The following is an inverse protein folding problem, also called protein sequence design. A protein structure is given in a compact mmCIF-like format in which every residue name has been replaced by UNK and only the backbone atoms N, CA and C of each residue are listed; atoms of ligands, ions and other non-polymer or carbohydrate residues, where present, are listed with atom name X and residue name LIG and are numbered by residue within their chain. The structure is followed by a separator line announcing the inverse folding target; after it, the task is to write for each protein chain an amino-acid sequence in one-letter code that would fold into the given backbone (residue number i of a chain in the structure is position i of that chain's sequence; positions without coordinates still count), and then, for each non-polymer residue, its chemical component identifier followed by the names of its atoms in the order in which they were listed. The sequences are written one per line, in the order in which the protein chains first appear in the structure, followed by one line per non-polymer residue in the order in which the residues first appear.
data_IF_058040151392
#
_entry.id   IF_058040151392
#
_cell.length_a   1.000
_cell.length_b   1.000
_cell.length_c   1.000
_cell.angle_alpha   90.00
_cell.angle_beta   90.00
_cell.angle_gamma   90.00
#
_symmetry.space_group_name_H-M   'P 1'
#
loop_
_entity.id
_entity.type
_entity.pdbx_description
1 polymer ?
#
# COMPACT_ATOMS: atom_id res chain seq x y z
N UNK A 1 4.62 56.92 9.74
CA UNK A 1 3.38 57.23 9.95
C UNK A 1 2.30 57.22 8.59
N UNK A 2 1.95 56.41 8.09
CA UNK A 2 1.10 56.43 6.91
C UNK A 2 0.27 55.15 6.90
N UNK A 3 -0.57 54.96 7.03
CA UNK A 3 -1.77 53.65 7.18
C UNK A 3 -2.34 53.58 5.81
N UNK A 4 -1.71 52.66 5.08
CA UNK A 4 -2.73 52.39 3.76
C UNK A 4 -4.15 51.61 3.89
N UNK A 5 -5.44 51.73 4.05
CA UNK A 5 -6.89 50.92 4.37
C UNK A 5 -7.01 50.57 2.73
N UNK A 6 -6.61 49.09 2.42
CA UNK A 6 -7.02 48.43 1.32
C UNK A 6 -8.46 47.86 2.02
N UNK A 7 -9.52 48.31 1.02
CA UNK A 7 -11.04 47.95 0.63
C UNK A 7 -10.90 46.62 0.23
N UNK A 8 -12.10 45.73 1.48
CA UNK A 8 -12.43 44.31 1.04
C UNK A 8 -13.74 44.43 0.27
N UNK A 9 -13.28 43.74 -1.13
CA UNK A 9 -14.79 43.34 -1.78
C UNK A 9 -15.40 42.16 -1.06
N UNK A 10 -16.70 42.02 -1.07
CA UNK A 10 -17.49 41.45 -0.70
C UNK A 10 -17.89 40.45 -1.64
N UNK A 11 -17.81 39.05 -1.70
CA UNK A 11 -17.95 38.05 -3.34
C UNK A 11 -18.68 37.39 -2.57
N UNK A 12 -20.50 37.59 -2.87
CA UNK A 12 -21.78 37.09 -2.80
C UNK A 12 -21.97 35.40 -3.12
N UNK A 13 -21.59 34.31 -3.30
CA UNK A 13 -21.83 33.30 -3.74
C UNK A 13 -22.92 32.52 -3.83
N UNK A 14 -23.46 32.75 -4.94
CA UNK A 14 -24.71 31.60 -5.12
C UNK A 14 -24.89 30.45 -4.25
N UNK A 15 -25.87 30.29 -3.27
CA UNK A 15 -26.69 28.68 -3.18
C UNK A 15 -27.10 27.81 -4.43
N UNK A 16 -26.27 27.07 -5.01
CA UNK A 16 -27.26 26.19 -6.16
C UNK A 16 -27.40 24.62 -5.04
N UNK A 17 -28.76 24.48 -5.13
CA UNK A 17 -29.42 23.68 -4.22
C UNK A 17 -29.28 22.28 -5.33
N UNK A 18 -29.12 21.37 -5.37
CA UNK A 18 -29.12 20.15 -5.76
C UNK A 18 -29.86 19.05 -4.93
N UNK A 19 -31.09 18.96 -5.79
CA UNK A 19 -32.41 18.01 -4.97
C UNK A 19 -31.90 16.94 -5.13
N UNK A 20 -32.06 15.86 -4.67
CA UNK A 20 -31.34 14.05 -4.39
C UNK A 20 -32.86 13.11 -4.71
N UNK A 21 -32.92 12.87 -6.07
CA UNK A 21 -34.07 12.29 -5.77
C UNK A 21 -34.16 10.79 -5.88
N UNK A 22 -34.44 9.90 -4.95
CA UNK A 22 -34.49 8.88 -4.84
C UNK A 22 -35.09 7.95 -5.73
N UNK A 23 -34.70 6.88 -6.67
CA UNK A 23 -35.66 5.98 -7.26
C UNK A 23 -35.38 4.56 -6.87
N UNK A 24 -36.34 4.21 -6.18
CA UNK A 24 -36.63 2.80 -5.51
C UNK A 24 -37.12 1.86 -7.17
N UNK A 25 -35.68 1.15 -7.30
CA UNK A 25 -36.08 -0.53 -8.09
C UNK A 25 -36.96 -1.11 -7.37
N UNK A 26 -37.85 -1.74 -7.31
CA UNK A 26 -38.62 -3.04 -6.81
C UNK A 26 -38.40 -3.55 -7.63
N UNK A 27 -37.71 -5.05 -7.42
CA UNK A 27 -37.90 -6.52 -8.30
C UNK A 27 -38.58 -7.35 -7.91
N UNK A 28 -39.50 -7.36 -8.69
CA UNK A 28 -40.95 -8.64 -8.41
C UNK A 28 -40.22 -9.71 -8.98
N UNK A 29 -40.05 -10.84 -7.82
CA UNK A 29 -40.28 -12.26 -8.31
C UNK A 29 -41.43 -12.55 -8.96
N UNK A 30 -41.28 -12.78 -10.41
CA UNK A 30 -42.31 -13.61 -11.24
C UNK A 30 -41.64 -15.56 -11.38
N UNK A 31 -42.91 -15.80 -11.02
CA UNK A 31 -42.46 -17.49 -10.76
C UNK A 31 -43.35 -17.69 -11.82
N UNK A 32 -42.82 -18.20 -12.80
CA UNK A 32 -43.43 -19.25 -14.33
C UNK A 32 -42.95 -20.89 -14.15
N UNK A 33 -44.61 -21.74 -14.24
CA UNK A 33 -43.87 -23.05 -14.49
C UNK A 33 -42.98 -23.55 -15.64
N UNK A 34 -42.25 -24.51 -15.62
CA UNK A 34 -41.67 -25.10 -16.64
C UNK A 34 -42.49 -26.27 -17.59
N UNK A 35 -42.40 -26.12 -18.58
CA UNK A 35 -43.33 -27.31 -19.25
C UNK A 35 -42.34 -28.53 -19.69
N UNK A 36 -43.25 -29.27 -19.60
CA UNK A 36 -42.76 -31.16 -19.48
C UNK A 36 -41.63 -31.45 -20.76
N UNK A 37 -40.66 -32.37 -20.28
CA UNK A 37 -39.51 -32.87 -21.17
C UNK A 37 -40.35 -34.01 -21.74
N UNK A 38 -40.24 -34.14 -23.09
CA UNK A 38 -41.64 -35.31 -23.82
C UNK A 38 -39.75 -36.18 -24.05
N UNK A 39 -40.01 -37.34 -23.69
CA UNK A 39 -38.83 -38.59 -23.75
C UNK A 39 -38.51 -38.99 -25.30
N UNK A 40 -37.74 -38.64 -26.03
CA UNK A 40 -37.35 -39.32 -27.14
C UNK A 40 -36.44 -40.06 -26.85
N UNK A 41 -36.86 -41.21 -27.74
CA UNK A 41 -35.56 -42.31 -27.70
C UNK A 41 -34.21 -42.07 -28.56
N UNK A 42 -33.48 -43.25 -27.83
CA UNK A 42 -31.47 -43.43 -27.74
C UNK A 42 -31.94 -43.60 -29.63
N UNK A 43 -30.72 -43.14 -30.26
CA UNK A 43 -30.33 -43.25 -30.99
C UNK A 43 -28.82 -44.68 -31.21
N UNK A 44 -29.04 -44.79 -32.45
CA UNK A 44 -27.72 -46.03 -31.93
C UNK A 44 -25.92 -45.48 -32.52
N UNK A 45 -25.62 -46.28 -31.50
CA UNK A 45 -24.11 -45.69 -31.72
C UNK A 45 -23.46 -45.39 -32.98
N UNK A 46 -22.50 -44.65 -33.42
CA UNK A 46 -21.62 -44.08 -34.53
C UNK A 46 -19.99 -44.99 -34.26
N UNK A 47 -19.35 -44.95 -34.31
CA UNK A 47 -18.10 -45.51 -34.41
C UNK A 47 -16.94 -44.52 -33.96
N UNK A 48 -16.39 -44.80 -32.82
CA UNK A 48 -15.68 -44.22 -31.92
C UNK A 48 -14.23 -43.75 -32.77
N UNK A 49 -14.33 -42.28 -33.21
CA UNK A 49 -13.09 -41.66 -33.71
C UNK A 49 -12.12 -41.25 -32.35
N UNK A 50 -11.26 -42.09 -32.08
CA UNK A 50 -10.36 -42.00 -31.26
C UNK A 50 -9.46 -40.58 -31.67
N UNK A 51 -9.95 -39.24 -31.68
CA UNK A 51 -9.70 -37.83 -30.73
C UNK A 51 -8.57 -37.86 -30.25
N UNK A 52 -7.54 -38.79 -30.33
CA UNK A 52 -6.62 -38.12 -29.16
C UNK A 52 -6.82 -36.92 -28.54
N UNK A 53 -7.17 -36.18 -27.25
CA UNK A 53 -6.86 -35.07 -26.84
C UNK A 53 -5.73 -34.25 -26.78
N UNK A 54 -5.75 -33.46 -27.45
CA UNK A 54 -4.38 -32.78 -27.81
C UNK A 54 -4.85 -31.91 -26.29
N UNK A 55 -4.32 -31.96 -25.43
CA UNK A 55 -3.88 -31.28 -24.82
C UNK A 55 -4.07 -29.52 -24.89
N UNK A 56 -4.68 -28.82 -24.54
CA UNK A 56 -4.30 -27.53 -24.80
C UNK A 56 -2.60 -27.32 -24.33
N UNK A 57 -2.44 -26.62 -25.30
CA UNK A 57 -0.86 -26.17 -24.93
C UNK A 57 -0.90 -25.09 -23.93
N UNK A 58 -0.40 -25.40 -22.91
CA UNK A 58 -0.11 -24.84 -21.54
C UNK A 58 0.06 -23.54 -21.85
N UNK A 59 -0.10 -22.28 -21.77
CA UNK A 59 0.44 -20.88 -22.15
C UNK A 59 1.98 -20.57 -21.30
N UNK A 60 3.23 -20.99 -21.30
CA UNK A 60 4.31 -21.80 -20.32
C UNK A 60 4.71 -20.68 -20.12
N UNK A 61 5.28 -19.28 -21.03
CA UNK A 61 6.07 -18.30 -20.72
C UNK A 61 6.16 -17.27 -19.73
N UNK A 62 4.27 -16.66 -19.24
CA UNK A 62 4.39 -15.31 -19.10
C UNK A 62 4.69 -15.81 -17.29
N UNK A 63 4.54 -16.97 -16.84
CA UNK A 63 4.32 -17.51 -15.85
C UNK A 63 5.65 -18.22 -15.71
N UNK A 64 6.30 -18.44 -16.28
CA UNK A 64 8.06 -19.13 -16.24
C UNK A 64 8.59 -17.96 -15.64
N UNK A 65 8.99 -16.83 -16.38
CA UNK A 65 9.31 -15.63 -16.53
C UNK A 65 9.55 -14.98 -15.16
N UNK A 66 8.15 -15.00 -14.63
CA UNK A 66 8.23 -14.45 -12.93
C UNK A 66 8.44 -15.61 -12.41
N UNK A 67 8.28 -16.96 -12.93
CA UNK A 67 8.87 -17.88 -11.34
C UNK A 67 10.34 -17.55 -11.67
N UNK A 68 11.02 -17.44 -12.32
CA UNK A 68 12.32 -16.94 -12.33
C UNK A 68 13.01 -15.91 -11.86
N UNK A 69 12.00 -15.05 -12.25
CA UNK A 69 12.91 -14.00 -11.62
C UNK A 69 12.56 -14.17 -9.85
N UNK A 70 11.18 -14.67 -9.33
CA UNK A 70 11.17 -14.82 -8.30
C UNK A 70 12.24 -15.25 -7.67
N UNK A 71 12.78 -16.71 -7.89
CA UNK A 71 14.10 -17.30 -7.84
C UNK A 71 15.30 -16.73 -7.90
N UNK A 72 15.26 -15.95 -8.94
CA UNK A 72 16.67 -14.95 -8.69
C UNK A 72 16.46 -13.96 -7.52
N UNK A 73 15.73 -13.22 -7.48
CA UNK A 73 15.33 -12.34 -5.73
C UNK A 73 15.86 -13.15 -5.16
N UNK A 74 15.24 -14.31 -4.80
CA UNK A 74 15.63 -14.71 -3.65
C UNK A 74 17.57 -15.72 -3.79
N UNK A 75 17.94 -16.13 -4.33
CA UNK A 75 19.38 -16.56 -4.93
C UNK A 75 20.04 -15.80 -5.16
N UNK A 76 19.83 -14.63 -5.45
CA UNK A 76 21.11 -13.76 -6.45
C UNK A 76 20.85 -12.26 -6.72
N UNK A 77 19.43 -11.78 -6.15
CA UNK A 77 19.10 -10.04 -6.03
C UNK A 77 20.32 -9.62 -5.64
N UNK A 78 19.60 -8.26 -6.16
CA UNK A 78 20.59 -6.94 -5.46
C UNK A 78 20.11 -6.91 -3.78
N UNK A 79 21.24 -6.89 -3.09
CA UNK A 79 20.35 -6.76 -1.73
C UNK A 79 19.93 -5.23 -1.40
N UNK A 80 19.36 -4.86 -1.01
CA UNK A 80 18.48 -3.64 -0.73
C UNK A 80 18.32 -3.47 0.99
N UNK A 81 19.63 -2.83 1.46
CA UNK A 81 19.53 -2.56 2.95
C UNK A 81 18.89 -1.31 3.80
N UNK A 82 18.29 -1.11 4.59
CA UNK A 82 17.26 0.15 5.34
C UNK A 82 17.82 -0.05 6.77
N UNK A 83 18.44 0.32 7.49
CA UNK A 83 18.55 0.08 8.96
C UNK A 83 18.85 -1.17 8.68
N UNK A 84 17.86 -1.91 9.98
CA UNK A 84 18.27 -3.26 10.51
C UNK A 84 17.47 -4.20 9.40
N UNK A 85 16.52 -3.95 8.42
CA UNK A 85 16.30 -4.56 7.63
C UNK A 85 17.20 -4.88 5.85
N UNK A 86 16.93 -5.79 5.34
CA UNK A 86 17.76 -6.21 4.36
C UNK A 86 16.41 -6.97 3.14
N UNK A 87 16.19 -6.54 1.90
CA UNK A 87 15.23 -7.04 1.31
C UNK A 87 16.37 -7.83 0.41
N UNK A 88 16.28 -8.30 -0.99
CA UNK A 88 16.60 -8.74 -1.73
C UNK A 88 15.55 -8.53 -3.68
N UNK A 89 15.74 -7.99 -4.30
CA UNK A 89 15.63 -8.12 -5.33
C UNK A 89 16.14 -8.36 -7.09
N UNK A 90 15.02 -8.17 -7.83
CA UNK A 90 15.72 -8.78 -9.11
C UNK A 90 14.92 -8.36 -9.76
N UNK A 91 15.20 -7.47 -11.04
CA UNK A 91 13.91 -6.92 -12.06
C UNK A 91 14.44 -7.86 -13.51
N UNK A 92 13.09 -7.32 -14.06
CA UNK A 92 13.31 -8.30 -15.64
C UNK A 92 14.03 -7.64 -16.54
N UNK A 93 14.33 -5.98 -16.66
CA UNK A 93 15.25 -5.23 -17.12
C UNK A 93 16.50 -4.45 -16.30
N UNK A 94 17.73 -4.17 -16.85
CA UNK A 94 18.54 -3.32 -16.55
C UNK A 94 18.73 -3.24 -14.98
N UNK A 95 20.30 -3.00 -14.73
CA UNK A 95 20.06 -2.99 -12.95
C UNK A 95 19.59 -2.30 -12.01
N UNK A 96 19.03 -2.99 -11.07
CA UNK A 96 18.25 -2.13 -9.88
C UNK A 96 19.55 -1.67 -8.87
N UNK A 97 18.94 -0.30 -8.87
CA UNK A 97 19.73 0.55 -8.41
C UNK A 97 19.07 1.12 -7.04
N UNK A 98 19.73 1.51 -5.95
CA UNK A 98 19.24 2.08 -4.99
C UNK A 98 19.97 3.51 -4.43
N UNK A 99 19.55 4.61 -3.56
CA UNK A 99 19.78 5.75 -2.82
C UNK A 99 19.17 6.00 -1.44
N UNK A 100 20.00 6.29 -0.47
CA UNK A 100 19.51 6.68 1.25
C UNK A 100 18.98 7.98 0.40
N UNK A 101 17.64 8.30 1.38
CA UNK A 101 17.37 9.56 1.46
C UNK A 101 17.74 10.13 2.48
N UNK A 102 17.15 11.53 2.52
CA UNK A 102 17.18 12.21 4.06
C UNK A 102 16.10 12.34 4.99
N UNK A 103 15.15 11.45 4.22
CA UNK A 103 13.74 11.20 5.10
C UNK A 103 13.87 9.92 6.05
N UNK A 104 15.18 9.43 6.06
CA UNK A 104 15.63 7.73 6.52
C UNK A 104 14.97 6.68 5.42
N UNK A 105 14.40 6.75 4.28
CA UNK A 105 14.15 5.84 3.39
C UNK A 105 15.25 5.47 2.62
N UNK A 106 15.14 4.41 1.89
CA UNK A 106 15.93 3.94 0.60
C UNK A 106 15.25 4.34 -0.71
N UNK A 107 15.54 4.86 -1.90
CA UNK A 107 14.84 4.84 -2.71
C UNK A 107 15.60 3.59 -3.51
N UNK A 108 14.70 2.63 -4.36
CA UNK A 108 15.07 1.57 -5.25
C UNK A 108 14.49 1.64 -6.45
N UNK A 109 15.56 2.16 -7.72
CA UNK A 109 15.11 2.26 -8.71
C UNK A 109 15.09 1.37 -9.46
N UNK A 110 13.73 0.71 -9.96
CA UNK A 110 13.98 -0.33 -11.26
C UNK A 110 13.70 0.33 -12.33
N UNK A 111 14.96 -0.24 -14.12
CA UNK A 111 14.42 0.12 -14.68
C UNK A 111 13.24 -0.60 -15.51
N UNK A 112 12.78 -0.20 -16.31
CA UNK A 112 10.86 -0.65 -17.16
C UNK A 112 11.03 -0.48 -18.48
N UNK A 113 11.39 -1.64 -18.91
CA UNK A 113 11.15 -1.51 -20.67
C UNK A 113 10.51 -1.22 -21.62
N UNK A 114 10.10 -1.22 -22.35
CA UNK A 114 8.66 -0.67 -23.38
C UNK A 114 8.04 -1.99 -23.68
N UNK A 115 6.56 -1.89 -23.60
CA UNK A 115 6.02 -2.88 -23.60
C UNK A 115 4.95 -2.76 -24.89
N UNK A 116 3.87 -3.76 -25.65
CA UNK A 116 3.03 -3.41 -26.14
C UNK A 116 1.90 -3.04 -25.23
N UNK A 117 0.85 -2.11 -25.34
CA UNK A 117 -0.42 -2.18 -24.71
C UNK A 117 -1.36 -3.81 -24.55
N UNK A 118 -1.62 -3.22 -23.34
CA UNK A 118 -2.49 -4.59 -22.76
C UNK A 118 -2.56 -5.19 -21.88
N UNK A 119 -0.98 -5.89 -21.77
CA UNK A 119 0.01 -6.42 -20.43
C UNK A 119 0.40 -5.87 -19.04
N UNK A 120 0.31 -5.99 -18.11
CA UNK A 120 1.08 -5.23 -16.96
C UNK A 120 2.08 -6.00 -17.01
N UNK A 121 3.18 -5.11 -17.25
CA UNK A 121 4.84 -5.63 -16.86
C UNK A 121 5.11 -5.95 -15.34
N UNK A 122 5.62 -7.66 -15.24
CA UNK A 122 6.32 -7.67 -13.73
C UNK A 122 7.86 -7.10 -13.89
N UNK A 123 8.22 -5.94 -13.30
CA UNK A 123 9.17 -4.93 -13.45
C UNK A 123 10.53 -5.78 -12.56
N UNK A 124 9.99 -5.52 -11.53
CA UNK A 124 10.51 -6.77 -10.35
C UNK A 124 10.18 -7.32 -9.62
N UNK A 125 10.85 -8.25 -8.62
CA UNK A 125 9.86 -8.83 -7.87
C UNK A 125 11.35 -8.84 -6.50
N UNK A 126 10.68 -8.31 -5.49
CA UNK A 126 11.04 -8.23 -4.35
C UNK A 126 11.04 -9.58 -3.62
N UNK A 127 12.04 -9.81 -2.60
CA UNK A 127 12.09 -11.31 -1.66
C UNK A 127 12.38 -10.70 -0.36
N UNK A 128 11.58 -11.15 0.61
CA UNK A 128 11.39 -10.61 2.21
C UNK A 128 12.90 -11.22 2.92
N UNK A 129 13.45 -10.91 3.32
CA UNK A 129 14.58 -11.48 4.29
C UNK A 129 14.07 -12.78 5.47
N UNK A 130 14.81 -13.64 5.77
CA UNK A 130 14.67 -15.10 6.42
C UNK A 130 13.42 -14.28 7.82
N UNK A 131 12.37 -15.36 7.89
CA UNK A 131 11.17 -14.58 8.57
C UNK A 131 10.04 -13.58 8.74
N UNK A 132 10.21 -12.78 7.49
CA UNK A 132 9.77 -12.01 7.38
C UNK A 132 8.93 -12.13 6.05
N UNK A 133 7.69 -11.31 6.38
CA UNK A 133 6.66 -11.40 5.17
C UNK A 133 6.14 -10.22 4.59
N UNK A 134 5.72 -9.83 3.48
CA UNK A 134 5.28 -8.75 3.16
C UNK A 134 3.22 -8.54 3.55
N UNK A 135 3.00 -7.63 3.57
CA UNK A 135 1.40 -7.21 3.96
C UNK A 135 0.92 -6.02 2.87
N UNK A 136 -0.23 -6.51 2.50
CA UNK A 136 -0.47 -5.21 1.78
C UNK A 136 -1.65 -4.47 2.43
N UNK A 137 -1.62 -3.17 2.81
CA UNK A 137 -2.77 -2.32 3.57
C UNK A 137 -3.53 -1.87 2.39
N UNK A 138 -4.40 -0.98 3.29
CA UNK A 138 -6.07 -0.82 2.49
C UNK A 138 -5.67 -0.03 1.87
N UNK A 139 -4.80 1.12 1.50
CA UNK A 139 -4.15 2.24 0.86
C UNK A 139 -3.02 1.68 -0.07
N UNK A 140 -3.29 0.53 -0.25
CA UNK A 140 -2.28 -0.58 -0.70
C UNK A 140 -0.24 -0.23 -0.89
N UNK A 141 -0.15 0.34 0.56
CA UNK A 141 1.40 0.00 0.93
C UNK A 141 1.75 -1.16 1.71
N UNK A 142 2.95 -1.23 1.55
CA UNK A 142 3.19 -2.31 1.80
C UNK A 142 3.90 -2.79 3.44
N UNK A 143 3.31 -2.93 4.44
CA UNK A 143 4.10 -3.71 5.50
C UNK A 143 5.09 -4.51 5.30
N UNK A 144 6.17 -4.47 6.28
CA UNK A 144 7.14 -5.70 6.10
C UNK A 144 6.97 -6.25 8.02
N UNK A 145 6.44 -7.33 7.41
CA UNK A 145 6.44 -8.19 8.88
C UNK A 145 6.78 -9.25 9.75
N UNK A 146 7.27 -9.10 10.61
CA UNK A 146 8.22 -10.13 11.17
C UNK A 146 7.33 -11.28 11.61
N UNK A 147 8.24 -12.74 12.11
CA UNK A 147 7.37 -13.85 12.52
C UNK A 147 6.40 -14.03 13.20
N UNK A 148 6.60 -13.40 14.39
CA UNK A 148 5.62 -12.58 15.63
C UNK A 148 4.65 -11.39 14.68
N UNK A 149 4.51 -11.58 13.66
CA UNK A 149 3.50 -10.40 13.07
C UNK A 149 3.69 -8.96 13.23
N UNK A 150 4.88 -8.41 13.71
CA UNK A 150 4.71 -7.24 14.14
C UNK A 150 5.34 -6.49 12.80
N UNK A 151 4.79 -5.20 12.41
CA UNK A 151 5.29 -4.43 11.38
C UNK A 151 7.11 -3.75 11.51
N UNK A 152 8.00 -4.15 11.15
CA UNK A 152 9.17 -4.00 11.16
C UNK A 152 9.73 -3.00 10.07
N UNK A 153 9.05 -2.87 9.08
CA UNK A 153 9.01 -1.78 8.03
C UNK A 153 8.37 -1.60 7.35
N UNK A 154 8.19 -0.81 6.17
CA UNK A 154 6.94 -0.23 4.95
C UNK A 154 7.95 -0.31 3.92
N UNK A 155 7.00 -0.46 2.98
CA UNK A 155 7.19 0.03 1.32
C UNK A 155 5.79 1.32 1.00
N UNK A 156 6.39 2.29 1.74
CA UNK A 156 4.91 3.16 1.29
C UNK A 156 4.72 3.22 0.11
N UNK A 157 4.86 3.37 -1.03
CA UNK A 157 5.11 4.10 -1.88
C UNK A 157 5.71 3.16 -3.38
N UNK A 158 5.23 3.19 -4.38
CA UNK A 158 5.79 3.36 -5.80
C UNK A 158 5.54 3.94 -6.74
N UNK A 159 6.51 4.84 -7.28
CA UNK A 159 6.01 6.02 -8.66
C UNK A 159 6.88 5.41 -9.71
N UNK A 160 6.16 5.37 -10.82
CA UNK A 160 6.40 5.53 -11.98
C UNK A 160 6.20 6.01 -13.09
N UNK A 161 7.90 6.88 -13.88
CA UNK A 161 7.55 7.58 -14.82
C UNK A 161 8.09 6.74 -16.17
N UNK A 162 7.98 7.42 -16.98
CA UNK A 162 8.34 6.96 -19.17
C UNK A 162 9.32 7.83 -19.11
N UNK A 163 10.51 8.02 -19.81
CA UNK A 163 11.71 8.78 -19.79
C UNK A 163 11.58 9.93 -20.65
N UNK A 164 10.18 10.48 -20.55
CA UNK A 164 9.84 11.16 -21.20
C UNK A 164 9.71 12.47 -19.40
N UNK A 165 9.21 11.73 -18.48
CA UNK A 165 8.81 12.25 -17.16
C UNK A 165 7.32 12.14 -17.63
N UNK A 166 6.75 11.93 -17.92
CA UNK A 166 4.91 10.53 -17.97
C UNK A 166 4.72 10.08 -16.99
N UNK A 167 3.99 10.05 -15.84
CA UNK A 167 3.46 9.33 -15.53
C UNK A 167 2.72 8.23 -15.88
N UNK A 168 3.22 7.03 -15.28
CA UNK A 168 3.01 5.30 -15.25
C UNK A 168 2.16 5.26 -14.00
N UNK A 169 1.44 4.57 -14.55
CA UNK A 169 0.69 3.64 -13.74
C UNK A 169 1.50 2.33 -12.67
N UNK A 170 2.19 2.39 -11.21
CA UNK A 170 2.49 1.56 -10.85
C UNK A 170 1.76 0.62 -9.85
N UNK A 171 2.17 -0.74 -9.45
CA UNK A 171 1.57 -0.81 -7.95
C UNK A 171 2.21 -2.00 -7.11
N UNK A 172 2.83 -2.06 -5.87
CA UNK A 172 2.84 -3.37 -5.46
C UNK A 172 2.49 -4.47 -5.21
N UNK A 173 2.23 -5.87 -5.06
CA UNK A 173 1.55 -7.00 -5.41
C UNK A 173 2.09 -7.89 -4.23
N UNK A 174 2.03 -8.17 -3.46
CA UNK A 174 2.30 -9.32 -2.07
C UNK A 174 1.90 -10.42 -3.29
N UNK A 175 2.78 -11.53 -3.89
CA UNK A 175 2.02 -12.82 -3.88
C UNK A 175 1.27 -13.85 -2.79
N UNK A 176 -0.08 -14.27 -3.81
CA UNK A 176 -1.06 -14.88 -3.21
C UNK A 176 -0.43 -15.92 -2.54
N UNK A 177 0.43 -17.16 -3.56
CA UNK A 177 1.73 -18.23 -2.92
C UNK A 177 2.22 -18.12 -1.94
N UNK A 178 2.88 -16.89 -1.77
CA UNK A 178 4.41 -16.75 -1.44
C UNK A 178 4.03 -15.19 -0.45
N UNK A 179 3.82 -14.96 0.69
CA UNK A 179 3.83 -13.62 1.04
C UNK A 179 5.19 -13.49 1.30
N UNK A 180 6.17 -13.62 1.01
CA UNK A 180 8.30 -13.88 1.32
C UNK A 180 8.06 -12.69 -0.17
N UNK A 181 7.24 -13.04 -1.11
CA UNK A 181 7.53 -11.62 -2.05
C UNK A 181 6.49 -11.13 -2.26
N UNK A 182 6.99 -9.90 -3.11
CA UNK A 182 6.41 -8.37 -3.74
C UNK A 182 6.62 -8.49 -4.76
N UNK A 183 5.46 -8.08 -5.91
CA UNK A 183 5.87 -7.70 -7.36
C UNK A 183 5.53 -6.28 -7.17
N UNK A 184 6.48 -5.51 -8.18
CA UNK A 184 6.40 -4.58 -8.64
C UNK A 184 6.09 -4.10 -10.46
N UNK A 185 4.61 -4.15 -9.88
CA UNK A 185 4.07 -4.50 -11.30
C UNK A 185 3.80 -2.75 -12.24
N UNK A 186 4.00 -2.60 -13.43
CA UNK A 186 3.90 -1.56 -14.03
C UNK A 186 2.88 -1.68 -14.90
N UNK A 187 1.97 -0.50 -15.34
CA UNK A 187 1.14 -0.83 -16.57
C UNK A 187 1.73 -1.01 -17.75
N UNK A 188 0.96 -1.56 -18.93
CA UNK A 188 2.02 -1.42 -20.32
C UNK A 188 1.68 0.14 -21.02
N UNK A 189 3.23 0.05 -21.51
CA UNK A 189 3.53 1.71 -21.82
C UNK A 189 4.95 1.63 -22.25
N UNK A 190 5.51 3.03 -22.32
CA UNK A 190 6.15 3.27 -22.99
C UNK A 190 7.94 3.01 -21.79
N UNK A 191 8.99 2.74 -22.04
CA UNK A 191 10.09 2.44 -21.43
C UNK A 191 9.91 3.94 -20.36
N UNK A 192 10.59 3.44 -19.00
CA UNK A 192 10.89 4.28 -18.14
C UNK A 192 11.53 3.60 -16.68
N UNK A 193 11.09 4.18 -15.90
CA UNK A 193 11.53 3.88 -14.48
C UNK A 193 10.64 3.87 -13.34
N UNK A 194 10.48 2.64 -12.28
CA UNK A 194 9.56 2.52 -11.45
C UNK A 194 10.27 2.83 -10.16
N UNK A 195 10.33 3.89 -8.66
CA UNK A 195 10.73 3.97 -7.62
C UNK A 195 9.77 3.71 -6.94
N UNK A 196 10.53 2.55 -5.66
CA UNK A 196 9.72 2.05 -4.69
C UNK A 196 10.78 2.57 -3.66
N UNK A 197 9.37 3.25 -2.77
CA UNK A 197 10.46 3.92 -1.01
C UNK A 197 10.23 2.23 -0.14
N UNK A 198 11.43 2.39 0.55
CA UNK A 198 11.78 1.66 1.25
C UNK A 198 11.87 2.02 2.70
N UNK A 199 11.17 2.17 3.49
CA UNK A 199 11.63 2.36 4.94
C UNK A 199 11.83 1.27 6.05
N UNK A 200 12.63 0.89 7.16
CA UNK A 200 12.94 0.83 8.32
C UNK A 200 13.23 2.17 9.68
N UNK A 201 13.05 1.15 10.56
CA UNK A 201 13.26 2.45 11.81
C UNK A 201 12.19 3.60 11.87
N UNK A 202 10.83 2.82 12.28
CA UNK A 202 9.75 4.17 11.97
C UNK A 202 10.16 4.90 12.65
N UNK A 203 10.49 4.73 13.97
CA UNK A 203 10.55 5.37 15.04
C UNK A 203 12.26 6.07 15.10
N UNK A 204 11.97 7.48 15.81
CA UNK A 204 13.38 8.44 15.92
C UNK A 204 13.89 8.51 17.41
N UNK A 205 12.73 8.90 17.93
CA UNK A 205 12.45 8.71 19.75
C UNK A 205 11.07 8.80 20.14
N UNK A 206 10.89 7.84 21.41
CA UNK A 206 9.51 7.73 22.31
C UNK A 206 10.53 8.60 23.47
N UNK A 207 9.50 9.64 23.97
CA UNK A 207 9.99 10.43 25.36
C UNK A 207 9.08 10.71 26.18
N UNK A 208 8.55 10.23 27.32
CA UNK A 208 7.69 10.52 28.26
C UNK A 208 8.53 12.26 28.80
N UNK A 209 7.10 12.46 29.00
CA UNK A 209 7.61 14.09 30.16
C UNK A 209 6.00 14.52 30.61
N UNK A 210 6.07 15.71 31.26
CA UNK A 210 4.83 16.51 31.18
C UNK A 210 4.40 17.36 30.08
N UNK A 211 3.75 17.79 29.72
CA UNK A 211 2.77 18.49 28.32
C UNK A 211 1.95 19.11 28.75
N UNK A 212 0.91 18.76 27.45
CA UNK A 212 -0.88 19.82 27.91
C UNK A 212 -1.62 19.58 29.03
N UNK A 213 -1.38 19.52 30.13
CA UNK A 213 -1.82 19.44 31.85
C UNK A 213 -1.68 18.01 32.29
N UNK A 214 -0.82 16.99 31.77
CA UNK A 214 -0.48 15.92 32.22
C UNK A 214 0.76 15.01 31.35
N UNK A 215 1.03 14.11 31.72
CA UNK A 215 2.14 13.09 31.77
C UNK A 215 1.95 13.23 29.84
N UNK A 216 2.68 13.20 29.01
CA UNK A 216 2.33 12.71 27.98
C UNK A 216 3.87 12.00 27.00
N UNK A 217 3.59 11.45 26.44
CA UNK A 217 5.10 10.22 25.24
C UNK A 217 4.95 11.33 24.16
N UNK A 218 6.13 12.36 23.68
CA UNK A 218 6.62 13.01 22.61
C UNK A 218 7.34 11.64 21.48
N UNK A 219 6.31 11.43 20.69
CA UNK A 219 6.83 10.39 19.89
C UNK A 219 7.50 10.95 18.65
N UNK A 220 8.62 10.94 18.02
CA UNK A 220 9.48 11.75 16.83
C UNK A 220 9.53 10.51 15.70
N UNK A 221 8.61 10.39 14.43
CA UNK A 221 8.64 9.62 13.72
C UNK A 221 9.70 9.75 12.72
N UNK A 222 10.40 9.16 12.08
CA UNK A 222 11.57 9.24 10.74
C UNK A 222 10.54 10.05 9.66
N UNK A 223 11.27 10.36 8.98
CA UNK A 223 10.73 11.71 7.46
C UNK A 223 9.46 10.71 6.95
N UNK A 224 10.35 9.09 6.50
CA UNK A 224 9.54 8.30 5.36
C UNK A 224 7.72 8.09 6.07
N UNK A 225 7.87 7.87 7.42
CA UNK A 225 6.96 7.82 7.96
C UNK A 225 5.47 8.66 7.82
N UNK A 226 6.07 10.09 7.80
CA UNK A 226 5.48 11.57 7.55
C UNK A 226 4.69 11.71 6.51
N UNK A 227 5.00 10.72 5.03
CA UNK A 227 3.83 10.92 3.99
C UNK A 227 2.58 10.26 4.54
N UNK A 228 2.71 9.24 5.31
CA UNK A 228 1.01 8.57 5.99
C UNK A 228 0.21 7.80 5.51
N UNK A 229 1.25 6.75 5.06
CA UNK A 229 0.76 5.63 4.15
C UNK A 229 0.52 4.66 5.55
N UNK A 230 -0.75 3.77 5.82
CA UNK A 230 -1.35 2.31 6.39
C UNK A 230 0.65 1.82 6.94
N UNK A 231 1.10 1.25 6.26
CA UNK A 231 2.08 0.29 6.41
C UNK A 231 3.11 1.03 7.22
N UNK A 232 3.59 2.47 6.60
CA UNK A 232 4.46 3.39 7.85
C UNK A 232 3.63 3.37 8.77
N UNK A 233 2.31 3.55 9.13
CA UNK A 233 1.65 4.01 10.60
C UNK A 233 2.13 2.76 11.40
N UNK A 234 1.33 1.79 10.99
CA UNK A 234 1.77 0.18 11.38
C UNK A 234 3.27 -0.08 12.31
N UNK A 235 4.09 0.30 11.52
CA UNK A 235 5.75 0.28 11.59
C UNK A 235 6.30 1.09 12.89
N UNK A 236 5.39 2.13 12.28
CA UNK A 236 5.40 3.38 13.74
C UNK A 236 4.95 2.83 14.85
N UNK A 237 3.98 2.38 15.09
CA UNK A 237 3.22 2.12 16.18
C UNK A 237 3.52 0.88 16.99
N UNK A 238 4.48 -0.47 16.11
CA UNK A 238 4.82 -1.22 16.62
C UNK A 238 6.15 -0.78 17.12
N UNK A 239 6.98 0.14 16.36
CA UNK A 239 8.20 0.52 17.31
C UNK A 239 8.14 1.67 18.19
N UNK A 240 7.30 2.02 18.50
CA UNK A 240 6.56 2.95 19.65
C UNK A 240 6.26 1.99 21.21
N UNK A 241 5.03 0.99 21.13
CA UNK A 241 4.86 -0.40 21.85
C UNK A 241 6.04 -0.96 22.16
N UNK A 242 6.86 -0.95 21.33
CA UNK A 242 8.21 -1.85 21.49
C UNK A 242 9.13 -1.11 22.35
N UNK A 243 9.12 0.01 22.02
CA UNK A 243 10.02 1.12 22.91
C UNK A 243 9.50 1.55 24.49
N UNK A 244 8.20 1.93 24.30
CA UNK A 244 7.16 1.75 24.84
C UNK A 244 5.59 1.29 25.37
N UNK A 245 5.92 0.00 26.02
CA UNK A 245 4.62 -0.39 26.39
C UNK A 245 3.81 -0.09 26.80
N UNK A 246 3.78 0.96 27.53
CA UNK A 246 2.79 1.61 28.17
C UNK A 246 2.08 2.19 27.43
N UNK A 247 2.29 2.72 26.66
CA UNK A 247 1.67 3.38 25.10
C UNK A 247 0.98 2.48 24.54
N UNK A 248 0.67 1.06 24.90
CA UNK A 248 0.04 0.09 24.10
C UNK A 248 -1.38 0.14 24.36
N UNK A 249 -2.64 1.43 23.93
CA UNK A 249 -3.48 1.17 24.00
C UNK A 249 -4.44 2.52 23.08
N UNK A 250 -5.54 1.89 22.72
CA UNK A 250 -6.55 2.38 21.51
C UNK A 250 -6.36 4.28 21.65
N UNK A 251 -6.54 4.55 22.25
CA UNK A 251 -6.54 5.98 22.53
C UNK A 251 -4.98 7.02 22.24
N UNK A 252 -4.00 6.25 22.39
CA UNK A 252 -3.27 6.10 21.73
C UNK A 252 -2.34 6.15 20.24
N UNK A 253 -3.10 4.86 20.22
CA UNK A 253 -3.35 4.70 18.81
C UNK A 253 -3.55 5.61 17.85
N UNK A 254 -4.78 5.82 18.16
CA UNK A 254 -5.82 7.36 17.66
C UNK A 254 -5.30 8.56 17.46
N UNK A 255 -4.74 8.80 18.22
CA UNK A 255 -3.90 9.61 18.86
C UNK A 255 -2.77 10.25 17.71
N UNK A 256 -1.95 8.91 17.88
CA UNK A 256 -0.83 8.90 16.69
C UNK A 256 -1.02 8.98 15.21
N UNK A 257 -2.25 8.04 14.60
CA UNK A 257 -2.62 8.19 13.55
C UNK A 257 -3.55 9.34 13.03
N UNK A 258 -4.16 9.98 14.42
CA UNK A 258 -4.80 11.68 13.86
C UNK A 258 -3.52 12.75 13.62
N UNK A 259 -2.52 12.23 14.50
CA UNK A 259 -1.35 12.99 14.27
C UNK A 259 -0.31 13.37 13.18
N UNK A 260 -0.57 11.95 12.26
CA UNK A 260 -0.08 11.48 11.22
C UNK A 260 -0.88 12.08 9.95
N UNK A 261 -2.05 12.27 10.09
CA UNK A 261 -2.70 13.08 9.17
C UNK A 261 -3.14 14.56 9.17
N UNK A 262 -3.15 14.90 10.40
CA UNK A 262 -3.47 16.11 10.37
C UNK A 262 -2.55 17.11 11.07
N UNK A 263 -1.13 16.65 11.35
CA UNK A 263 -0.13 17.11 12.62
C UNK A 263 1.61 16.38 11.58
N UNK A 264 1.74 16.46 10.12
CA UNK A 264 2.52 15.33 9.78
C UNK A 264 4.11 16.69 10.07
N UNK A 265 4.24 17.87 9.80
CA UNK A 265 4.99 18.41 9.86
C UNK A 265 5.16 18.76 11.38
N UNK A 266 4.77 18.38 12.42
CA UNK A 266 5.02 18.54 13.70
C UNK A 266 6.49 18.00 13.94
N UNK A 267 7.15 18.96 14.57
CA UNK A 267 8.56 18.21 15.47
C UNK A 267 8.27 16.77 16.22
N UNK A 268 7.39 16.85 16.78
CA UNK A 268 7.05 15.46 17.68
C UNK A 268 5.55 15.53 17.78
N UNK A 269 4.95 13.99 17.93
CA UNK A 269 3.27 14.30 18.48
C UNK A 269 3.53 13.50 19.64
N UNK A 270 2.23 14.49 20.50
CA UNK A 270 2.66 14.04 21.86
C UNK A 270 0.89 13.12 22.10
N UNK A 271 1.20 11.66 22.70
CA UNK A 271 0.60 10.82 22.88
C UNK A 271 0.24 10.84 24.58
N UNK A 272 -1.06 11.27 24.52
CA UNK A 272 -1.53 11.02 26.24
C UNK A 272 -2.44 9.87 26.69
N UNK A 273 -1.93 9.30 27.72
CA UNK A 273 -2.94 8.48 28.20
C UNK A 273 -4.57 8.38 28.90
N UNK A 274 -4.48 9.65 29.53
CA UNK A 274 -5.43 10.70 29.71
C UNK A 274 -6.33 10.93 29.23
N UNK A 275 -6.17 10.93 27.49
CA UNK A 275 -7.31 11.42 27.00
C UNK A 275 -8.51 10.63 26.64
N UNK A 276 -9.78 11.08 26.84
CA UNK A 276 -10.87 9.76 26.37
C UNK A 276 -10.58 8.87 25.03
N UNK A 277 -10.97 7.93 25.05
CA UNK A 277 -11.16 7.22 24.11
C UNK A 277 -12.67 8.08 23.25
N UNK A 278 -12.67 8.14 22.19
CA UNK A 278 -13.29 8.92 21.37
C UNK A 278 -13.68 8.31 20.00
N UNK A 279 -14.41 8.24 19.09
CA UNK A 279 -14.91 7.86 17.91
C UNK A 279 -13.72 8.84 16.53
N UNK A 280 -13.08 8.30 15.44
CA UNK A 280 -12.43 9.54 15.00
C UNK A 280 -12.79 10.52 14.21
N UNK A 281 -14.27 10.79 14.17
CA UNK A 281 -14.63 11.75 13.92
C UNK A 281 -14.34 13.54 14.94
N UNK A 282 -14.78 12.96 16.42
CA UNK A 282 -14.36 13.30 17.61
C UNK A 282 -13.44 13.81 17.79
N UNK A 283 -12.55 13.08 17.21
CA UNK A 283 -11.19 12.52 17.30
C UNK A 283 -10.40 14.04 16.59
N UNK A 284 -10.73 14.05 15.42
CA UNK A 284 -10.59 15.10 14.09
C UNK A 284 -11.08 16.09 14.73
N UNK A 285 -12.42 16.52 15.26
CA UNK A 285 -13.03 17.66 15.07
C UNK A 285 -12.24 18.78 16.75
N UNK A 286 -11.35 17.66 17.56
CA UNK A 286 -10.73 18.17 18.40
C UNK A 286 -9.17 18.05 18.18
N UNK A 287 -8.66 18.20 17.27
CA UNK A 287 -7.71 18.23 16.11
C UNK A 287 -6.67 17.28 16.89
N UNK A 288 -6.49 16.35 16.98
CA UNK A 288 -6.12 15.37 17.48
C UNK A 288 -5.95 14.94 18.93
N UNK A 289 -6.36 15.97 19.64
CA UNK A 289 -6.15 16.30 21.28
C UNK A 289 -7.85 16.38 22.09
N UNK A 290 -8.33 14.91 22.07
CA UNK A 290 -9.80 15.43 22.96
C UNK A 290 -9.93 15.38 24.39
#
# INVERSE_FOLDING_TARGET
MTVSRRRRALVVGSLCQLALALALAGCTAGGGPLPASTLLAPAPPSPSSTSAATSPPASPAPDRAAAELAQAARSAGTALTNGPLTLTAAAADEPISSVARDDGSLAVTVVVAAEAEGVDRLAAVLAAGAGLRFEAQADRSIAVLDGDGAAVGALPSVVAADDTGGRLTARLTPRADDATLLDVVVDAGPAGTATVTFGASALVSADWGEREGGRSLAVVPAGWVRAGSMAAQEALWAAVVAAEPEADSASMRDQLDCHALGAPDKASWNLEPWRPEVDSLTMLAARCNP
#
